data_IF_619552218218
#
_entry.id   IF_619552218218
#
_cell.length_a   1.000
_cell.length_b   1.000
_cell.length_c   1.000
_cell.angle_alpha   90.00
_cell.angle_beta   90.00
_cell.angle_gamma   90.00
#
_symmetry.space_group_name_H-M   'P 1'
#
loop_
_entity.id
_entity.type
_entity.pdbx_description
1 polymer ?
#
# COMPACT_ATOMS: atom_id res chain seq x y z
N UNK A 1 57.12 8.13 -32.97
CA UNK A 1 56.62 9.32 -31.92
C UNK A 1 55.24 9.52 -32.66
N UNK A 2 54.55 9.60 -33.88
CA UNK A 2 53.41 9.76 -33.87
C UNK A 2 52.24 8.70 -33.25
N UNK A 3 52.59 7.52 -32.88
CA UNK A 3 51.50 6.30 -32.82
C UNK A 3 51.06 6.89 -31.37
N UNK A 4 52.20 7.00 -30.52
CA UNK A 4 51.58 7.28 -29.18
C UNK A 4 50.41 8.96 -28.61
N UNK A 5 50.60 9.39 -29.59
CA UNK A 5 49.61 10.64 -29.50
C UNK A 5 47.97 10.61 -29.97
N UNK A 6 48.09 9.38 -30.90
CA UNK A 6 47.14 9.24 -31.52
C UNK A 6 46.13 8.20 -30.13
N UNK A 7 46.99 7.21 -29.91
CA UNK A 7 46.66 6.44 -28.58
C UNK A 7 45.58 7.17 -27.54
N UNK A 8 46.48 8.70 -26.64
CA UNK A 8 46.22 9.64 -25.93
C UNK A 8 44.63 10.25 -26.15
N UNK A 9 44.31 10.71 -27.41
CA UNK A 9 43.29 11.29 -28.05
C UNK A 9 42.20 10.13 -28.05
N UNK A 10 42.43 8.97 -28.13
CA UNK A 10 41.27 7.74 -27.90
C UNK A 10 40.69 7.78 -26.17
N UNK A 11 41.62 7.53 -25.91
CA UNK A 11 41.67 7.11 -24.26
C UNK A 11 40.67 8.53 -24.04
N UNK A 12 41.37 9.54 -24.37
CA UNK A 12 40.47 11.10 -23.65
C UNK A 12 38.76 10.88 -24.31
N UNK A 13 38.63 10.60 -25.59
CA UNK A 13 37.41 10.57 -25.75
C UNK A 13 36.52 9.41 -25.33
N UNK A 14 37.27 8.36 -25.50
CA UNK A 14 36.74 7.69 -23.94
C UNK A 14 36.44 7.80 -22.56
N UNK A 15 37.13 8.52 -22.14
CA UNK A 15 36.82 8.75 -20.93
C UNK A 15 36.07 9.83 -20.41
N UNK A 16 35.50 10.67 -21.86
CA UNK A 16 34.92 11.75 -21.76
C UNK A 16 33.64 11.16 -21.37
N UNK A 17 33.43 10.45 -22.25
CA UNK A 17 31.88 9.43 -22.44
C UNK A 17 31.14 8.92 -21.19
N UNK A 18 31.99 8.62 -19.94
CA UNK A 18 31.72 7.99 -18.77
C UNK A 18 31.42 8.92 -17.89
N UNK A 19 31.73 10.02 -17.86
CA UNK A 19 31.41 11.09 -16.80
C UNK A 19 30.25 11.96 -17.30
N UNK A 20 29.42 11.86 -17.96
CA UNK A 20 27.83 12.75 -18.17
C UNK A 20 26.96 12.31 -17.36
N UNK A 21 27.24 11.08 -16.69
CA UNK A 21 25.62 10.35 -16.30
C UNK A 21 26.01 10.97 -15.20
N UNK A 22 25.66 12.92 -15.19
CA UNK A 22 25.40 13.28 -13.81
C UNK A 22 24.19 12.43 -12.98
N UNK A 23 24.33 12.48 -11.64
CA UNK A 23 23.09 11.82 -11.06
C UNK A 23 22.03 12.95 -10.86
N UNK A 24 20.50 12.71 -10.95
CA UNK A 24 19.29 13.92 -10.83
C UNK A 24 19.64 13.91 -9.36
N UNK A 25 19.62 15.84 -9.09
CA UNK A 25 19.66 16.10 -7.37
C UNK A 25 18.30 15.92 -7.25
N UNK A 26 17.53 15.70 -6.13
CA UNK A 26 16.04 15.97 -5.28
C UNK A 26 15.64 16.85 -6.09
N UNK A 27 15.78 17.99 -5.76
CA UNK A 27 15.43 18.93 -6.45
C UNK A 27 15.21 19.28 -7.74
N UNK A 28 15.56 18.59 -8.62
CA UNK A 28 15.36 18.27 -9.77
C UNK A 28 14.25 17.92 -10.20
N UNK A 29 13.83 16.94 -9.25
CA UNK A 29 12.90 15.78 -9.39
C UNK A 29 11.64 16.48 -8.89
N UNK A 30 11.54 17.44 -8.27
CA UNK A 30 10.51 18.10 -7.58
C UNK A 30 9.64 18.42 -9.60
N UNK A 31 8.00 18.39 -8.53
CA UNK A 31 6.81 18.99 -9.66
C UNK A 31 5.71 17.93 -10.08
N UNK A 32 5.02 18.37 -11.20
CA UNK A 32 3.82 17.46 -11.25
C UNK A 32 4.04 17.00 -12.43
N UNK A 33 3.93 15.62 -12.74
CA UNK A 33 4.22 15.00 -13.94
C UNK A 33 2.45 14.21 -14.09
N UNK A 34 2.32 14.08 -15.28
CA UNK A 34 1.69 13.92 -15.57
C UNK A 34 1.50 12.76 -17.03
N UNK A 35 0.83 11.90 -17.14
CA UNK A 35 0.91 10.53 -18.30
C UNK A 35 -1.06 11.23 -18.82
N UNK A 36 -1.15 10.78 -20.07
CA UNK A 36 -2.67 11.21 -21.04
C UNK A 36 -2.19 10.27 -22.18
N UNK A 37 -3.73 9.46 -22.04
CA UNK A 37 -3.74 8.90 -23.44
C UNK A 37 -5.55 9.25 -23.59
N UNK A 38 -5.87 8.59 -24.79
CA UNK A 38 -7.32 8.74 -25.29
C UNK A 38 -8.17 8.29 -23.93
N UNK A 39 -7.43 7.23 -23.65
CA UNK A 39 -8.74 6.58 -22.24
C UNK A 39 -8.59 6.87 -20.83
N UNK A 40 -6.77 7.06 -20.47
CA UNK A 40 -6.52 7.27 -19.66
C UNK A 40 -5.68 8.56 -18.92
N UNK A 41 -5.74 9.02 -17.96
CA UNK A 41 -5.01 9.63 -17.13
C UNK A 41 -4.14 9.67 -16.15
N UNK A 42 -3.38 9.88 -15.54
CA UNK A 42 -2.46 10.14 -13.98
C UNK A 42 -1.84 11.24 -13.93
N UNK A 43 -1.50 11.52 -12.42
CA UNK A 43 -0.42 12.49 -12.25
C UNK A 43 0.44 11.89 -10.89
N UNK A 44 1.78 12.60 -10.97
CA UNK A 44 2.44 12.09 -9.64
C UNK A 44 2.88 13.82 -9.46
N UNK A 45 2.68 14.18 -8.36
CA UNK A 45 3.25 15.57 -8.08
C UNK A 45 4.25 14.82 -6.47
N UNK A 46 5.34 15.70 -6.54
CA UNK A 46 6.97 15.46 -6.01
C UNK A 46 6.95 16.46 -5.60
N UNK A 47 6.56 16.47 -3.99
CA UNK A 47 6.68 17.91 -3.14
C UNK A 47 8.36 17.41 -2.53
N UNK A 48 8.78 18.63 -1.63
CA UNK A 48 10.20 18.00 -0.70
C UNK A 48 10.07 16.98 0.06
N UNK A 49 9.96 16.11 0.33
CA UNK A 49 9.62 14.75 0.77
C UNK A 49 8.17 13.72 0.83
N UNK A 50 7.04 14.33 0.01
CA UNK A 50 6.02 13.78 0.01
C UNK A 50 5.64 13.58 -1.31
N UNK A 51 4.61 12.26 -2.26
CA UNK A 51 4.26 13.03 -3.24
C UNK A 51 2.84 12.66 -2.90
N UNK A 52 2.04 12.60 -4.39
CA UNK A 52 0.77 12.15 -4.33
C UNK A 52 0.65 11.96 -5.76
N UNK A 53 -0.36 10.72 -5.88
CA UNK A 53 -0.41 9.44 -7.13
C UNK A 53 -1.78 9.74 -7.46
N UNK A 54 -2.27 10.09 -8.71
CA UNK A 54 -3.37 9.87 -9.02
C UNK A 54 -3.55 9.02 -10.15
N UNK A 55 -4.81 8.56 -10.72
CA UNK A 55 -4.95 7.48 -11.85
C UNK A 55 -6.08 7.47 -12.08
N UNK A 56 -7.15 7.29 -13.82
CA UNK A 56 -8.29 7.31 -13.71
C UNK A 56 -8.10 6.56 -15.38
N UNK A 57 -8.63 6.13 -15.43
CA UNK A 57 -9.25 4.87 -16.50
C UNK A 57 -10.65 4.17 -16.27
N UNK A 58 -11.39 4.15 -17.74
CA UNK A 58 -13.33 3.85 -17.48
C UNK A 58 -13.50 2.89 -17.07
N UNK A 59 -12.85 2.13 -16.33
CA UNK A 59 -13.12 1.52 -14.93
C UNK A 59 -12.13 1.16 -13.55
N UNK A 60 -11.23 1.60 -13.74
CA UNK A 60 -9.97 1.47 -12.75
C UNK A 60 -9.62 3.31 -12.33
N UNK A 61 -9.78 3.56 -11.19
CA UNK A 61 -9.54 4.73 -10.41
C UNK A 61 -8.54 4.88 -9.13
N UNK A 62 -7.24 5.00 -9.30
CA UNK A 62 -6.32 4.94 -7.92
C UNK A 62 -5.78 6.03 -7.34
N UNK A 63 -5.34 6.08 -6.37
CA UNK A 63 -5.16 7.58 -5.21
C UNK A 63 -4.15 6.27 -4.69
N UNK A 64 -2.92 7.51 -4.31
CA UNK A 64 -1.78 7.32 -2.99
C UNK A 64 -0.80 8.05 -2.92
N UNK A 65 -0.57 8.22 -1.53
CA UNK A 65 -0.03 9.50 -0.60
C UNK A 65 0.93 8.93 0.26
N UNK A 66 2.26 9.50 0.30
CA UNK A 66 3.09 8.71 1.38
C UNK A 66 4.70 10.09 0.83
N UNK A 67 5.84 8.74 1.30
CA UNK A 67 6.87 9.53 0.97
C UNK A 67 7.64 8.70 -0.19
N UNK A 68 8.42 10.01 -0.79
CA UNK A 68 9.33 9.01 -1.62
C UNK A 68 11.21 10.03 -1.46
N UNK A 69 11.48 9.03 -1.99
CA UNK A 69 13.23 9.44 -1.90
C UNK A 69 13.74 9.22 -3.58
N UNK A 70 15.10 9.88 -3.74
CA UNK A 70 16.05 9.54 -4.87
C UNK A 70 17.30 8.92 -4.47
N UNK A 71 17.29 7.70 -4.96
CA UNK A 71 18.91 7.07 -5.55
C UNK A 71 18.93 6.64 -6.92
N UNK A 72 20.37 7.43 -7.18
CA UNK A 72 20.94 7.63 -8.51
C UNK A 72 19.53 8.57 -9.62
N UNK A 73 19.52 7.38 -10.40
CA UNK A 73 17.78 8.10 -11.66
C UNK A 73 17.23 7.12 -11.13
N UNK A 74 16.69 6.64 -10.04
CA UNK A 74 15.28 5.99 -9.44
C UNK A 74 14.85 6.66 -8.38
N UNK A 75 13.43 6.76 -8.44
CA UNK A 75 12.40 7.53 -7.59
C UNK A 75 12.12 5.53 -6.91
N UNK A 76 11.85 6.32 -5.21
CA UNK A 76 11.05 4.94 -4.68
C UNK A 76 10.36 5.62 -3.91
N UNK A 77 9.04 4.96 -4.38
CA UNK A 77 7.51 6.10 -3.59
C UNK A 77 7.42 4.82 -2.47
N UNK A 78 7.15 5.48 -1.50
CA UNK A 78 6.82 4.46 -0.08
C UNK A 78 5.50 5.01 0.28
N UNK A 79 4.54 4.77 0.51
CA UNK A 79 2.72 5.22 0.35
C UNK A 79 2.95 5.02 2.07
N UNK A 80 1.88 5.71 2.46
CA UNK A 80 1.50 5.80 3.87
C UNK A 80 0.48 4.43 4.19
N UNK A 81 0.90 4.78 5.41
CA UNK A 81 0.33 2.74 5.62
C UNK A 81 -1.24 2.89 5.55
N UNK A 82 -2.00 3.94 5.43
CA UNK A 82 -3.67 3.64 4.66
C UNK A 82 -3.53 3.46 3.93
N UNK A 83 -2.66 3.17 3.05
CA UNK A 83 -3.16 2.97 1.52
C UNK A 83 -2.57 1.20 1.67
N UNK A 84 -2.19 0.77 2.78
CA UNK A 84 -1.85 -0.63 2.75
C UNK A 84 -3.15 -1.34 3.51
N UNK A 85 -4.29 -1.58 2.34
CA UNK A 85 -5.48 -2.14 2.45
C UNK A 85 -5.92 -3.25 3.45
N UNK A 86 -7.15 -3.14 3.79
CA UNK A 86 -7.41 -4.20 4.67
C UNK A 86 -6.68 -4.48 6.25
N UNK A 87 -7.83 -3.77 7.07
CA UNK A 87 -7.85 -4.24 8.62
C UNK A 87 -8.33 -3.90 9.56
N UNK A 88 -8.69 -4.96 10.27
CA UNK A 88 -9.71 -5.24 11.41
C UNK A 88 -9.38 -4.43 12.67
N UNK A 89 -10.41 -3.70 12.86
CA UNK A 89 -10.28 -3.00 14.28
C UNK A 89 -11.05 -3.70 15.80
N UNK A 90 -10.44 -3.97 16.03
CA UNK A 90 -11.42 -5.04 17.41
C UNK A 90 -11.17 -4.27 18.58
N UNK A 91 -12.67 -4.39 19.33
CA UNK A 91 -12.32 -3.40 20.63
C UNK A 91 -13.13 -4.56 21.60
N UNK A 92 -12.67 -4.82 22.99
CA UNK A 92 -12.32 -5.87 23.46
C UNK A 92 -12.98 -5.15 24.90
N UNK A 93 -14.08 -6.00 25.12
CA UNK A 93 -14.90 -5.73 26.60
C UNK A 93 -15.05 -7.17 27.40
N UNK A 94 -15.61 -6.74 28.50
CA UNK A 94 -16.01 -7.52 29.57
C UNK A 94 -17.40 -7.51 29.67
N UNK A 95 -18.16 -8.73 29.62
CA UNK A 95 -19.68 -9.34 29.56
C UNK A 95 -19.72 -10.43 30.42
N UNK A 96 -20.68 -11.03 30.68
CA UNK A 96 -21.37 -11.93 31.12
C UNK A 96 -21.53 -13.03 30.27
N UNK A 97 -21.73 -12.75 29.12
CA UNK A 97 -21.75 -13.55 27.71
C UNK A 97 -20.35 -13.29 27.00
N UNK A 98 -20.20 -14.36 26.42
CA UNK A 98 -19.05 -14.40 25.60
C UNK A 98 -19.10 -14.84 23.75
N UNK A 99 -18.99 -12.88 23.34
CA UNK A 99 -19.48 -13.20 21.86
C UNK A 99 -18.57 -12.47 21.01
N UNK A 100 -18.78 -12.59 19.70
CA UNK A 100 -17.64 -11.93 18.69
C UNK A 100 -18.96 -11.39 18.02
N UNK A 101 -18.92 -10.15 17.70
CA UNK A 101 -19.33 -9.46 17.04
C UNK A 101 -18.71 -8.75 15.73
N UNK A 102 -19.24 -8.77 14.43
CA UNK A 102 -18.50 -8.47 13.30
C UNK A 102 -19.33 -7.69 12.67
N UNK A 103 -19.01 -6.08 12.25
CA UNK A 103 -19.58 -5.37 11.66
C UNK A 103 -18.62 -4.82 10.25
N UNK A 104 -19.58 -3.81 9.30
CA UNK A 104 -18.64 -3.15 8.14
C UNK A 104 -18.53 -1.83 8.61
N UNK A 105 -18.01 -0.94 7.84
CA UNK A 105 -17.34 0.40 7.73
C UNK A 105 -18.52 0.95 8.43
N UNK A 106 -19.57 1.02 8.45
CA UNK A 106 -20.56 1.59 8.35
C UNK A 106 -21.24 1.10 9.60
N UNK A 107 -21.21 0.83 10.75
CA UNK A 107 -21.09 -0.10 11.84
C UNK A 107 -22.84 -0.97 11.50
N UNK A 108 -22.72 -1.78 9.97
CA UNK A 108 -23.87 -2.57 9.94
C UNK A 108 -23.03 -4.09 10.56
N UNK A 109 -24.21 -4.69 11.17
CA UNK A 109 -23.89 -6.13 11.41
C UNK A 109 -23.76 -7.59 10.36
N UNK A 110 -22.93 -8.33 10.11
CA UNK A 110 -22.67 -9.09 9.04
C UNK A 110 -22.97 -10.65 9.13
N UNK A 111 -23.91 -11.14 8.46
CA UNK A 111 -24.42 -12.24 8.73
C UNK A 111 -23.17 -13.28 7.87
N UNK A 112 -22.96 -14.22 8.15
CA UNK A 112 -22.45 -15.74 7.09
C UNK A 112 -20.92 -15.52 7.57
N UNK A 113 -20.50 -14.28 8.01
CA UNK A 113 -18.85 -14.42 8.40
C UNK A 113 -18.01 -15.43 9.05
N UNK A 114 -17.50 -16.44 8.73
CA UNK A 114 -16.48 -17.41 9.57
C UNK A 114 -15.18 -17.14 9.90
N UNK A 115 -15.16 -17.59 11.27
CA UNK A 115 -14.59 -17.27 12.18
C UNK A 115 -13.59 -18.01 13.05
N UNK A 116 -12.04 -17.98 13.01
CA UNK A 116 -11.30 -19.23 13.98
C UNK A 116 -11.04 -18.60 14.83
N UNK A 117 -10.94 -19.61 16.37
CA UNK A 117 -10.76 -18.94 17.55
C UNK A 117 -9.23 -20.11 17.64
N UNK A 118 -8.06 -19.70 18.49
CA UNK A 118 -7.06 -20.36 18.66
C UNK A 118 -6.72 -21.64 17.79
N UNK A 119 -6.56 -20.84 16.50
CA UNK A 119 -6.29 -22.53 15.75
C UNK A 119 -7.35 -23.25 15.59
N UNK A 120 -8.45 -23.66 16.55
CA UNK A 120 -9.11 -24.51 16.37
C UNK A 120 -9.80 -24.59 14.91
N UNK A 121 -9.86 -25.89 14.48
CA UNK A 121 -10.55 -26.57 13.15
C UNK A 121 -11.58 -26.42 13.03
N UNK A 122 -12.85 -25.59 14.30
CA UNK A 122 -14.15 -25.58 14.08
C UNK A 122 -14.51 -24.63 13.72
N UNK A 123 -15.13 -23.88 12.59
CA UNK A 123 -15.62 -22.55 12.27
C UNK A 123 -16.84 -22.16 12.99
N UNK A 124 -16.34 -20.99 13.57
CA UNK A 124 -17.72 -20.03 14.40
C UNK A 124 -18.51 -19.15 12.98
N UNK A 125 -19.73 -19.33 12.90
CA UNK A 125 -20.23 -18.19 12.00
C UNK A 125 -21.62 -17.33 12.61
N UNK A 126 -21.39 -16.15 11.69
CA UNK A 126 -21.77 -14.90 12.60
C UNK A 126 -23.62 -15.39 12.07
N UNK A 127 -24.18 -14.63 12.59
CA UNK A 127 -25.99 -14.96 12.64
C UNK A 127 -26.59 -13.75 12.26
N UNK A 128 -27.58 -13.41 11.51
CA UNK A 128 -28.09 -12.05 11.14
C UNK A 128 -27.99 -10.86 12.05
N UNK A 129 -27.78 -11.12 12.89
CA UNK A 129 -27.53 -9.52 13.89
C UNK A 129 -25.58 -9.81 13.97
N UNK A 130 -24.76 -10.56 13.17
CA UNK A 130 -23.60 -10.33 12.69
C UNK A 130 -23.06 -11.05 14.25
N UNK A 131 -23.55 -11.50 15.12
CA UNK A 131 -23.13 -12.35 16.49
C UNK A 131 -22.92 -13.67 16.00
N UNK A 132 -21.99 -14.04 16.97
CA UNK A 132 -21.15 -15.79 17.67
C UNK A 132 -21.49 -15.24 18.67
N UNK A 133 -22.30 -16.39 19.45
CA UNK A 133 -22.17 -16.95 20.65
C UNK A 133 -21.38 -17.46 21.34
N UNK A 134 -20.57 -17.66 22.27
CA UNK A 134 -19.60 -18.77 22.59
C UNK A 134 -20.03 -19.49 23.57
N UNK A 135 -19.88 -20.90 24.02
CA UNK A 135 -19.60 -21.35 25.51
C UNK A 135 -18.62 -20.97 26.19
N UNK A 136 -18.69 -19.94 28.12
CA UNK A 136 -18.27 -19.33 28.34
C UNK A 136 -16.99 -20.45 28.91
N UNK A 137 -16.27 -21.55 28.80
CA UNK A 137 -15.11 -22.19 28.74
C UNK A 137 -14.43 -22.26 27.69
N UNK A 138 -14.62 -21.56 26.30
CA UNK A 138 -14.31 -21.01 25.68
C UNK A 138 -12.63 -20.20 25.74
N UNK A 139 -11.43 -20.00 26.55
CA UNK A 139 -10.51 -19.52 26.34
C UNK A 139 -10.37 -18.61 24.33
N UNK A 140 -10.52 -17.21 24.61
CA UNK A 140 -10.23 -16.71 23.40
C UNK A 140 -8.48 -15.94 23.12
N UNK A 141 -7.96 -16.05 22.79
CA UNK A 141 -6.27 -15.78 22.42
C UNK A 141 -5.98 -15.32 21.31
N UNK A 142 -6.83 -16.05 20.38
CA UNK A 142 -6.42 -15.49 18.78
C UNK A 142 -7.42 -15.64 17.53
N UNK A 143 -8.44 -14.33 17.02
CA UNK A 143 -9.48 -14.24 16.15
C UNK A 143 -8.97 -14.36 15.07
N UNK A 144 -9.05 -15.08 14.22
CA UNK A 144 -9.14 -14.81 12.84
C UNK A 144 -10.54 -14.91 12.16
N UNK A 145 -10.34 -13.83 11.05
CA UNK A 145 -11.98 -14.11 10.40
C UNK A 145 -11.54 -14.31 9.12
N UNK A 146 -12.42 -15.01 8.43
CA UNK A 146 -12.65 -15.38 6.65
C UNK A 146 -13.48 -14.42 6.23
N UNK A 147 -12.91 -13.79 5.81
CA UNK A 147 -14.32 -12.31 4.64
C UNK A 147 -13.66 -12.46 3.34
N UNK A 148 -14.62 -12.34 2.36
CA UNK A 148 -14.37 -12.03 0.93
C UNK A 148 -13.35 -10.40 0.91
N UNK A 149 -11.98 -10.52 0.40
CA UNK A 149 -11.52 -9.11 0.48
C UNK A 149 -10.78 -8.69 1.53
N UNK A 150 -10.94 -9.46 3.03
CA UNK A 150 -9.74 -9.19 3.53
C UNK A 150 -8.44 -10.19 3.48
N UNK A 151 -7.25 -9.33 2.95
CA UNK A 151 -6.40 -10.43 3.35
C UNK A 151 -6.27 -11.50 5.00
N UNK A 152 -5.81 -12.46 4.62
CA UNK A 152 -5.67 -13.38 6.00
C UNK A 152 -5.81 -12.54 7.61
N UNK A 153 -6.43 -12.20 7.97
CA UNK A 153 -5.82 -11.10 9.27
C UNK A 153 -6.35 -12.10 10.25
N UNK A 154 -5.05 -11.83 11.38
CA UNK A 154 -4.54 -12.74 12.69
C UNK A 154 -5.01 -11.42 13.58
N UNK A 155 -5.87 -11.38 14.60
CA UNK A 155 -5.93 -10.67 15.30
C UNK A 155 -5.27 -11.70 16.82
N UNK A 156 -4.42 -10.63 17.77
CA UNK A 156 -3.57 -11.58 18.96
C UNK A 156 -4.65 -10.66 20.34
N UNK A 157 -5.88 -11.62 21.19
CA UNK A 157 -5.96 -10.82 22.10
C UNK A 157 -5.55 -10.02 22.90
N UNK A 158 -5.66 -9.29 23.59
CA UNK A 158 -4.56 -7.81 24.61
C UNK A 158 -5.27 -8.34 26.09
N UNK A 159 -6.30 -8.14 25.76
CA UNK A 159 -7.05 -8.03 27.12
C UNK A 159 -7.24 -9.67 27.16
N UNK A 160 -6.74 -10.48 28.10
CA UNK A 160 -7.10 -11.77 29.13
C UNK A 160 -8.10 -11.82 29.77
N UNK A 161 -8.58 -10.84 29.98
CA UNK A 161 -10.40 -10.83 30.62
C UNK A 161 -11.09 -10.82 29.73
N UNK A 162 -11.04 -10.11 28.86
CA UNK A 162 -12.05 -9.42 27.62
C UNK A 162 -13.14 -11.27 26.95
N UNK A 163 -14.33 -11.19 27.17
CA UNK A 163 -15.11 -12.27 26.45
C UNK A 163 -15.91 -11.67 25.70
N UNK A 164 -15.93 -9.98 25.40
CA UNK A 164 -16.22 -9.10 24.19
C UNK A 164 -15.54 -8.85 22.85
N UNK A 165 -15.78 -9.20 21.72
CA UNK A 165 -15.01 -8.62 20.85
C UNK A 165 -15.98 -8.54 19.86
N UNK A 166 -15.77 -7.10 19.81
CA UNK A 166 -16.79 -6.04 18.48
C UNK A 166 -15.16 -6.32 17.54
N UNK A 167 -15.41 -6.45 16.27
CA UNK A 167 -14.56 -6.54 15.08
C UNK A 167 -15.14 -5.77 14.00
N UNK A 168 -14.67 -4.95 13.94
CA UNK A 168 -15.27 -3.41 12.78
C UNK A 168 -14.10 -4.40 11.42
N UNK A 169 -14.73 -4.46 10.15
CA UNK A 169 -14.09 -5.08 8.88
C UNK A 169 -14.18 -3.91 8.06
N UNK A 170 -12.97 -3.23 7.75
CA UNK A 170 -12.95 -1.89 6.81
C UNK A 170 -12.20 -3.00 5.69
N UNK A 171 -13.17 -2.78 4.59
CA UNK A 171 -13.00 -3.53 2.81
C UNK A 171 -12.15 -2.88 2.67
N UNK A 172 -11.43 -3.43 1.65
CA UNK A 172 -10.08 -2.72 0.40
C UNK A 172 -10.46 -1.66 0.10
N UNK A 173 -10.36 -0.27 0.33
CA UNK A 173 -10.73 0.92 -0.82
C UNK A 173 -9.75 0.25 -2.37
N UNK A 174 -10.39 -0.31 -3.33
CA UNK A 174 -9.77 -0.81 -4.46
C UNK A 174 -9.01 0.35 -4.98
N UNK A 175 -10.01 1.66 -4.37
CA UNK A 175 -9.77 3.15 -5.60
C UNK A 175 -8.39 3.67 -4.69
N UNK A 176 -7.35 2.64 -3.77
CA UNK A 176 -6.35 3.35 -3.40
C UNK A 176 -5.51 2.19 -3.76
N UNK A 177 -4.22 2.58 -3.52
CA UNK A 177 -2.57 1.90 -4.31
C UNK A 177 -1.47 2.14 -3.59
N UNK A 178 -0.85 0.88 -2.78
CA UNK A 178 -0.14 1.06 -2.38
C UNK A 178 1.58 0.97 -2.30
N UNK A 179 2.16 1.63 -2.47
CA UNK A 179 3.69 1.67 -2.87
C UNK A 179 4.50 0.80 -1.80
N UNK A 180 5.29 -0.47 -1.79
CA UNK A 180 5.94 -0.71 -0.64
C UNK A 180 7.54 -0.13 -1.48
N UNK A 181 7.85 0.53 -0.79
CA UNK A 181 9.36 1.39 -1.91
C UNK A 181 9.49 0.84 -3.29
N UNK A 182 8.54 1.01 -3.73
CA UNK A 182 8.59 1.34 -5.56
C UNK A 182 9.90 1.66 -5.97
N UNK A 183 10.21 1.15 -7.31
CA UNK A 183 11.45 1.53 -8.07
C UNK A 183 10.92 1.85 -9.41
N UNK A 184 11.32 3.55 -9.51
CA UNK A 184 10.64 4.16 -10.67
C UNK A 184 11.93 4.63 -11.58
N UNK A 185 12.03 4.66 -13.09
CA UNK A 185 12.96 5.36 -13.63
C UNK A 185 12.75 7.07 -13.81
N UNK A 186 13.64 7.68 -13.19
CA UNK A 186 13.35 9.38 -13.05
C UNK A 186 14.71 9.92 -14.26
N UNK A 187 14.57 10.65 -14.85
CA UNK A 187 15.22 11.74 -15.24
C UNK A 187 14.77 12.86 -15.25
N UNK A 188 15.16 14.54 -15.63
CA UNK A 188 14.59 16.05 -15.72
C UNK A 188 13.30 16.25 -15.70
N UNK A 189 12.52 15.46 -16.84
CA UNK A 189 11.69 15.39 -17.68
C UNK A 189 10.38 14.50 -18.06
N UNK A 190 10.88 13.45 -17.59
CA UNK A 190 10.27 11.64 -17.03
C UNK A 190 10.32 11.52 -15.86
N UNK A 191 9.28 10.43 -15.64
CA UNK A 191 9.05 9.75 -14.46
C UNK A 191 8.96 8.40 -14.96
N UNK A 192 9.05 7.11 -15.30
CA UNK A 192 8.33 6.28 -15.58
C UNK A 192 7.92 5.03 -14.29
N UNK A 193 6.85 4.86 -13.83
CA UNK A 193 6.40 3.85 -12.89
C UNK A 193 5.10 3.25 -13.34
N UNK A 194 4.96 2.05 -13.10
CA UNK A 194 3.70 1.34 -13.27
C UNK A 194 3.79 0.70 -14.78
N UNK A 195 4.67 0.62 -15.37
CA UNK A 195 5.04 0.64 -16.65
C UNK A 195 4.49 2.12 -17.59
N UNK A 196 3.51 3.12 -17.10
CA UNK A 196 3.51 4.28 -17.77
C UNK A 196 5.10 5.22 -17.31
N UNK A 197 4.77 6.37 -18.54
CA UNK A 197 5.91 7.38 -18.58
C UNK A 197 4.59 8.74 -18.71
N UNK A 198 5.26 9.39 -17.21
CA UNK A 198 4.67 10.37 -16.78
C UNK A 198 5.64 11.67 -17.61
N UNK A 199 4.90 12.36 -18.19
CA UNK A 199 6.07 13.94 -18.89
C UNK A 199 5.91 15.01 -17.29
N UNK A 200 7.04 15.46 -16.69
CA UNK A 200 6.92 16.95 -16.01
C UNK A 200 6.18 18.03 -16.96
N UNK A 201 5.08 18.59 -16.32
CA UNK A 201 4.60 19.81 -16.69
C UNK A 201 5.56 20.75 -16.31
N UNK A 202 5.13 21.91 -17.37
CA UNK A 202 6.30 22.89 -16.83
C UNK A 202 5.53 23.95 -16.15
#
# INVERSE_FOLDING_TARGET
MLKNKLSLILYAIIAFNIYSCTSLKSKDALGKYIFETKISKGSLILNTNTFEYNYEAPMEAYTSKGTWFLEKNHIILKSDNFYLNDFMIVNETFSENKTIKILDENKTPIEGISVKINDINSLFVTNKSGVISLQNDIKIHKIKVEYFGLSNQLYKVKNNNATTFEISILPKDYTKIFFDNYHGKINNKEIKIYNQKYTKNK
#
